data_IF_507100013702
#
_entry.id   IF_507100013702
#
_cell.length_a   1.000
_cell.length_b   1.000
_cell.length_c   1.000
_cell.angle_alpha   90.00
_cell.angle_beta   90.00
_cell.angle_gamma   90.00
#
_symmetry.space_group_name_H-M   'P 1'
#
loop_
_entity.id
_entity.type
_entity.pdbx_description
1 polymer ?
#
# COMPACT_ATOMS: atom_id res chain seq x y z
N UNK A 1 -16.55 29.55 23.83
CA UNK A 1 -16.07 29.64 22.84
C UNK A 1 -14.72 28.48 22.75
N UNK A 2 -14.38 27.75 23.97
CA UNK A 2 -13.19 27.40 24.44
C UNK A 2 -12.94 26.03 23.93
N UNK A 3 -14.22 24.66 23.84
CA UNK A 3 -14.13 22.95 23.46
C UNK A 3 -13.40 22.78 22.45
N UNK A 4 -13.83 24.03 21.11
CA UNK A 4 -13.58 23.68 19.99
C UNK A 4 -11.77 23.41 19.52
N UNK A 5 -11.20 24.87 19.88
CA UNK A 5 -9.91 24.67 20.07
C UNK A 5 -8.92 23.33 20.37
N UNK A 6 -9.11 23.20 21.15
CA UNK A 6 -8.53 21.59 22.03
C UNK A 6 -8.65 21.07 21.51
N UNK A 7 -9.88 20.46 20.41
CA UNK A 7 -10.01 18.94 19.99
C UNK A 7 -9.35 19.27 18.78
N UNK A 8 -8.72 20.59 18.10
CA UNK A 8 -7.92 20.95 17.01
C UNK A 8 -6.37 20.42 16.79
N UNK A 9 -5.63 20.97 19.10
CA UNK A 9 -4.66 20.98 19.03
C UNK A 9 -4.22 19.59 19.37
N UNK A 10 -5.19 18.98 19.57
CA UNK A 10 -4.79 17.20 20.41
C UNK A 10 -5.31 16.39 19.03
N UNK A 11 -5.46 16.56 17.60
CA UNK A 11 -5.46 15.72 16.37
C UNK A 11 -6.74 14.74 16.49
N UNK A 12 -7.52 15.43 17.15
CA UNK A 12 -9.10 14.75 17.46
C UNK A 12 -9.80 15.42 16.68
N UNK A 13 -9.76 15.55 15.07
CA UNK A 13 -10.61 15.21 13.78
C UNK A 13 -9.62 14.54 12.87
N UNK A 14 -9.40 13.67 12.64
CA UNK A 14 -9.31 13.22 11.45
C UNK A 14 -10.40 11.76 11.15
N UNK A 15 -11.62 11.94 11.02
CA UNK A 15 -12.05 10.60 10.06
C UNK A 15 -11.39 10.60 9.25
N UNK A 16 -10.20 9.46 9.70
CA UNK A 16 -9.62 9.01 8.16
C UNK A 16 -10.81 8.19 7.92
N UNK A 17 -10.92 8.70 6.42
CA UNK A 17 -12.03 8.02 5.60
C UNK A 17 -11.51 6.82 5.28
N UNK A 18 -12.22 5.52 6.11
CA UNK A 18 -11.07 4.44 5.87
C UNK A 18 -11.53 3.59 4.59
N UNK A 19 -10.58 3.89 3.38
CA UNK A 19 -10.96 3.30 2.31
C UNK A 19 -10.77 1.88 2.76
N UNK A 20 -11.16 0.86 1.30
CA UNK A 20 -10.83 -0.52 1.74
C UNK A 20 -9.78 -1.31 1.94
N UNK A 21 -8.70 -0.83 1.88
CA UNK A 21 -7.68 -1.34 2.20
C UNK A 21 -7.29 -0.79 3.65
N UNK A 22 -7.96 0.26 3.53
CA UNK A 22 -7.37 0.37 5.80
C UNK A 22 -8.60 -0.57 6.90
N UNK A 23 -9.56 -1.12 5.96
CA UNK A 23 -10.96 -1.80 6.24
C UNK A 23 -10.55 -3.33 6.36
N UNK A 24 -9.98 -3.68 4.99
CA UNK A 24 -9.06 -5.27 5.43
C UNK A 24 -8.24 -5.03 6.68
N UNK A 25 -7.32 -4.04 6.88
CA UNK A 25 -6.38 -4.08 7.64
C UNK A 25 -7.20 -4.34 8.84
N UNK A 26 -8.19 -3.53 9.05
CA UNK A 26 -8.82 -3.44 11.09
C UNK A 26 -9.49 -4.46 10.79
N UNK A 27 -10.10 -5.28 10.25
CA UNK A 27 -10.85 -6.59 10.61
C UNK A 27 -10.37 -7.82 10.23
N UNK A 28 -8.82 -7.69 10.00
CA UNK A 28 -8.78 -9.50 9.26
C UNK A 28 -7.68 -9.43 10.75
N UNK A 29 -7.30 -10.64 10.56
CA UNK A 29 -6.09 -11.41 11.23
C UNK A 29 -4.90 -10.84 10.83
N UNK A 30 -4.06 -11.14 12.00
CA UNK A 30 -2.43 -10.56 11.41
C UNK A 30 -2.03 -11.43 10.61
N UNK A 31 -2.21 -12.68 11.05
CA UNK A 31 -1.84 -13.88 9.60
C UNK A 31 -2.11 -14.18 7.88
N UNK A 32 -3.76 -13.61 8.04
CA UNK A 32 -3.93 -13.28 6.50
C UNK A 32 -3.04 -11.60 6.12
N UNK A 33 -3.03 -10.73 6.89
CA UNK A 33 -2.74 -9.35 6.67
C UNK A 33 -0.95 -9.59 6.52
N UNK A 34 -0.69 -10.55 6.65
CA UNK A 34 0.93 -11.12 6.41
C UNK A 34 1.08 -11.49 5.12
N UNK A 35 0.16 -12.45 5.01
CA UNK A 35 0.06 -13.46 3.62
C UNK A 35 0.02 -12.68 2.35
N UNK A 36 -0.98 -11.84 2.60
CA UNK A 36 -1.54 -10.67 1.91
C UNK A 36 -0.29 -9.68 1.45
N UNK A 37 0.57 -9.02 2.48
CA UNK A 37 1.62 -8.53 1.92
C UNK A 37 2.76 -9.44 1.77
N UNK A 38 3.06 -10.79 1.87
CA UNK A 38 4.03 -11.30 1.02
C UNK A 38 3.26 -11.37 -0.52
N UNK A 39 1.98 -12.10 -0.59
CA UNK A 39 1.65 -11.96 -2.27
C UNK A 39 1.92 -10.56 -3.02
N UNK A 40 1.61 -9.56 -2.69
CA UNK A 40 1.87 -8.18 -3.04
C UNK A 40 2.69 -8.15 -3.42
N UNK A 41 4.21 -8.43 -2.70
CA UNK A 41 5.25 -8.24 -2.56
C UNK A 41 5.74 -9.41 -3.79
N UNK A 42 5.33 -10.45 -3.63
CA UNK A 42 5.58 -11.36 -4.87
C UNK A 42 5.46 -10.99 -5.83
N UNK A 43 4.09 -10.34 -6.12
CA UNK A 43 3.51 -9.82 -7.57
C UNK A 43 4.33 -9.00 -8.14
N UNK A 44 4.86 -7.94 -7.13
CA UNK A 44 5.56 -6.60 -7.99
C UNK A 44 6.76 -7.14 -8.06
N UNK A 45 7.49 -8.00 -7.63
CA UNK A 45 8.98 -8.56 -7.80
C UNK A 45 9.02 -9.27 -9.35
N UNK A 46 7.99 -10.21 -9.45
CA UNK A 46 7.53 -10.39 -11.42
C UNK A 46 7.19 -9.90 -11.72
N UNK A 47 6.32 -8.82 -11.82
CA UNK A 47 6.35 -7.42 -12.44
C UNK A 47 7.58 -7.07 -12.66
N UNK A 48 8.35 -6.56 -11.67
CA UNK A 48 9.64 -5.86 -11.96
C UNK A 48 10.40 -6.40 -13.29
N UNK A 49 10.49 -7.66 -12.30
CA UNK A 49 11.29 -8.73 -13.61
C UNK A 49 10.78 -9.17 -14.45
N UNK A 50 9.92 -8.88 -15.41
CA UNK A 50 9.22 -8.99 -16.41
C UNK A 50 9.51 -7.64 -17.38
N UNK A 51 9.43 -6.52 -16.50
CA UNK A 51 9.68 -5.36 -17.43
C UNK A 51 11.09 -5.15 -17.74
N UNK A 52 12.36 -5.77 -16.79
CA UNK A 52 13.61 -5.82 -17.30
C UNK A 52 14.46 -7.16 -18.19
N UNK A 53 13.46 -8.14 -18.41
CA UNK A 53 13.52 -9.11 -18.92
C UNK A 53 13.04 -8.10 -20.56
N UNK A 54 11.95 -7.59 -20.82
CA UNK A 54 11.64 -6.84 -21.93
C UNK A 54 12.51 -5.95 -22.45
N UNK A 55 12.76 -4.99 -21.37
CA UNK A 55 14.17 -4.32 -21.39
C UNK A 55 15.39 -4.50 -22.53
N UNK A 56 15.71 -5.43 -21.23
CA UNK A 56 17.44 -6.36 -22.06
C UNK A 56 17.13 -6.81 -23.47
N UNK A 57 16.00 -7.55 -23.70
CA UNK A 57 15.51 -7.72 -25.15
C UNK A 57 15.50 -6.70 -26.37
N UNK A 58 14.84 -5.70 -26.04
CA UNK A 58 14.62 -4.31 -26.91
C UNK A 58 16.00 -3.47 -27.07
N UNK A 59 16.96 -3.59 -25.75
CA UNK A 59 18.63 -3.14 -26.12
C UNK A 59 19.58 -4.30 -26.73
N UNK A 60 19.05 -5.76 -26.75
CA UNK A 60 19.87 -6.14 -27.64
C UNK A 60 19.56 -6.37 -29.18
N UNK A 61 17.96 -6.27 -29.69
CA UNK A 61 17.72 -5.81 -30.91
C UNK A 61 18.01 -4.44 -30.94
N UNK A 62 18.72 -3.39 -30.60
CA UNK A 62 19.40 -2.40 -31.39
C UNK A 62 21.24 -2.03 -31.23
N UNK A 63 21.51 -3.41 -30.89
CA UNK A 63 22.93 -3.41 -30.77
C UNK A 63 23.41 -4.46 -32.15
#
# INVERSE_FOLDING_TARGET
>A
MTFKYIKKLFGINEKSEKNDFSLFFSGTDSKYKVKFLEEVARKANEDQRSLMEKHNKLVKERA
#
